data_IF_549173644456
#
_entry.id   IF_549173644456
#
_cell.length_a   1.000
_cell.length_b   1.000
_cell.length_c   1.000
_cell.angle_alpha   90.00
_cell.angle_beta   90.00
_cell.angle_gamma   90.00
#
_symmetry.space_group_name_H-M   'P 1'
#
loop_
_entity.id
_entity.type
_entity.pdbx_description
1 polymer ?
#
# COMPACT_ATOMS: atom_id res chain seq x y z
N UNK A 1 0.24 1.49 -20.62
CA UNK A 1 -1.43 0.85 -21.18
C UNK A 1 -1.51 -0.28 -20.81
N UNK A 2 -2.50 -1.01 -20.81
CA UNK A 2 -3.14 -2.57 -19.85
C UNK A 2 -3.74 -2.61 -21.12
N UNK A 3 -4.28 -3.78 -21.83
CA UNK A 3 -5.62 -4.47 -22.13
C UNK A 3 -5.66 -5.26 -22.00
N UNK A 4 -7.07 -5.16 -21.21
CA UNK A 4 -7.95 -6.45 -20.71
C UNK A 4 -8.57 -7.23 -21.75
N UNK A 5 -8.55 -8.60 -22.14
CA UNK A 5 -8.89 -9.16 -22.54
C UNK A 5 -9.42 -10.39 -21.98
N UNK A 6 -10.86 -11.02 -22.25
CA UNK A 6 -11.38 -12.25 -21.88
C UNK A 6 -11.04 -13.40 -23.28
N UNK A 7 -9.46 -14.05 -23.16
CA UNK A 7 -9.19 -15.00 -24.13
C UNK A 7 -7.51 -15.13 -24.25
N UNK A 8 -7.36 -14.97 -25.45
CA UNK A 8 -5.52 -14.77 -25.45
C UNK A 8 -5.29 -13.74 -26.36
N UNK A 9 -4.26 -13.16 -26.01
CA UNK A 9 -3.35 -12.42 -27.16
C UNK A 9 -3.67 -12.71 -28.68
N UNK A 10 -4.00 -13.97 -28.77
CA UNK A 10 -3.83 -14.39 -30.26
C UNK A 10 -5.25 -13.63 -30.99
N UNK A 11 -6.48 -13.29 -30.04
CA UNK A 11 -7.33 -12.95 -30.20
C UNK A 11 -7.91 -11.66 -30.35
N UNK A 12 -6.97 -11.08 -30.72
CA UNK A 12 -6.41 -9.38 -30.57
C UNK A 12 -6.21 -9.12 -32.12
N UNK A 13 -7.10 -9.44 -33.30
CA UNK A 13 -7.10 -9.02 -34.23
C UNK A 13 -6.54 -7.54 -34.32
N UNK A 14 -5.40 -7.09 -35.37
CA UNK A 14 -4.73 -5.96 -35.79
C UNK A 14 -4.05 -5.07 -34.37
N UNK A 15 -3.53 -6.15 -33.56
CA UNK A 15 -3.11 -5.62 -32.24
C UNK A 15 -1.98 -5.35 -32.64
N UNK A 16 -1.03 -5.27 -33.74
CA UNK A 16 0.19 -4.61 -34.18
C UNK A 16 0.36 -3.28 -34.29
N UNK A 17 -0.83 -2.98 -35.09
CA UNK A 17 -1.45 -1.86 -35.99
C UNK A 17 -2.13 -0.56 -34.95
N UNK A 18 -2.56 -1.48 -33.48
CA UNK A 18 -3.20 -0.53 -32.48
C UNK A 18 -1.62 -0.57 -31.60
N UNK A 19 -1.06 -1.11 -31.69
CA UNK A 19 0.31 -0.77 -30.56
C UNK A 19 1.39 -0.04 -31.29
N UNK A 20 1.13 0.22 -32.66
CA UNK A 20 1.62 1.34 -33.81
C UNK A 20 1.33 2.53 -33.51
N UNK A 21 0.19 2.89 -33.31
CA UNK A 21 -0.85 3.86 -32.79
C UNK A 21 -0.68 4.19 -31.73
N UNK A 22 -0.43 3.16 -31.04
CA UNK A 22 -0.53 3.48 -29.22
C UNK A 22 1.07 4.08 -29.00
N UNK A 23 2.00 3.82 -29.25
CA UNK A 23 3.12 4.24 -29.80
C UNK A 23 3.57 5.72 -30.17
N UNK A 24 3.01 6.05 -30.76
CA UNK A 24 2.73 7.78 -31.25
C UNK A 24 2.26 8.36 -30.17
N UNK A 25 2.00 7.94 -28.99
CA UNK A 25 1.55 8.45 -27.95
C UNK A 25 2.96 8.77 -27.38
N UNK A 26 2.83 10.45 -27.09
CA UNK A 26 4.18 10.53 -26.21
C UNK A 26 4.35 10.54 -24.80
N UNK A 27 5.24 10.04 -24.73
CA UNK A 27 4.81 9.01 -23.54
C UNK A 27 5.08 8.31 -22.75
N UNK A 28 4.46 7.13 -23.84
CA UNK A 28 4.04 5.76 -23.86
C UNK A 28 5.62 5.06 -23.61
N UNK A 29 5.16 4.23 -22.44
CA UNK A 29 6.70 3.08 -22.01
C UNK A 29 6.46 1.61 -21.88
N UNK A 30 5.22 1.10 -21.81
CA UNK A 30 4.78 0.34 -21.45
C UNK A 30 3.54 0.02 -22.27
N UNK A 31 3.32 -1.30 -22.73
CA UNK A 31 1.97 -2.16 -23.19
C UNK A 31 1.93 -3.24 -23.16
N UNK A 32 1.30 -3.87 -22.33
CA UNK A 32 0.80 -5.02 -21.41
C UNK A 32 -0.89 -5.50 -21.86
N UNK A 33 -0.67 -6.52 -22.40
CA UNK A 33 -2.34 -7.51 -22.41
C UNK A 33 -2.52 -8.17 -21.11
N UNK A 34 -3.09 -7.69 -20.51
CA UNK A 34 -3.78 -8.62 -18.90
C UNK A 34 -5.09 -9.58 -19.47
N UNK A 35 -4.84 -10.88 -19.65
CA UNK A 35 -5.51 -11.81 -20.18
C UNK A 35 -6.10 -12.27 -18.65
N UNK A 36 -8.10 -11.74 -18.66
CA UNK A 36 -8.91 -12.14 -17.23
C UNK A 36 -9.94 -13.37 -18.02
N UNK A 37 -10.37 -14.62 -18.10
CA UNK A 37 -10.92 -15.62 -18.15
C UNK A 37 -11.86 -15.83 -16.86
N UNK A 38 -11.83 -14.94 -16.11
CA UNK A 38 -12.31 -15.37 -14.56
C UNK A 38 -14.35 -15.09 -15.17
N UNK A 39 -15.32 -15.28 -14.81
CA UNK A 39 -16.29 -15.04 -14.31
C UNK A 39 -16.50 -14.67 -13.10
N UNK A 40 -16.16 -13.51 -12.35
CA UNK A 40 -16.18 -12.83 -11.30
C UNK A 40 -16.04 -11.22 -11.44
N UNK A 41 -16.27 -10.26 -10.27
CA UNK A 41 -15.90 -8.98 -10.59
C UNK A 41 -14.79 -8.64 -10.35
N UNK A 42 -13.73 -9.33 -10.38
CA UNK A 42 -12.20 -9.02 -10.74
C UNK A 42 -11.79 -8.44 -12.25
N UNK A 43 -11.50 -7.60 -12.44
CA UNK A 43 -11.01 -6.71 -13.33
C UNK A 43 -9.73 -7.39 -13.99
N UNK A 44 -9.05 -6.99 -13.33
CA UNK A 44 -7.47 -8.11 -13.82
C UNK A 44 -7.71 -9.51 -13.46
N UNK A 45 -6.71 -10.21 -14.42
CA UNK A 45 -6.64 -11.54 -14.47
C UNK A 45 -5.21 -11.43 -13.99
N UNK A 46 -4.84 -13.22 -13.85
CA UNK A 46 -3.42 -13.33 -13.46
C UNK A 46 -2.39 -12.84 -13.78
N UNK A 47 -2.75 -13.36 -15.33
CA UNK A 47 -1.40 -13.66 -16.26
C UNK A 47 -1.66 -11.80 -17.23
N UNK A 48 -0.04 -11.61 -17.36
CA UNK A 48 -0.38 -11.02 -18.31
C UNK A 48 1.13 -11.05 -19.46
N UNK A 49 0.86 -10.44 -20.58
CA UNK A 49 1.21 -10.90 -21.15
C UNK A 49 2.55 -9.35 -21.97
N UNK A 50 3.43 -8.89 -22.37
CA UNK A 50 4.31 -8.07 -22.73
C UNK A 50 3.73 -7.94 -24.35
N UNK A 51 3.90 -6.81 -24.47
CA UNK A 51 3.56 -6.31 -26.18
C UNK A 51 4.62 -5.44 -26.47
N UNK A 52 4.63 -4.12 -25.68
CA UNK A 52 6.01 -3.34 -25.69
C UNK A 52 6.27 -2.90 -24.74
N UNK A 53 7.96 -2.20 -24.67
CA UNK A 53 8.03 -1.96 -23.83
C UNK A 53 8.83 -2.86 -22.59
N UNK A 54 9.06 -2.34 -20.94
CA UNK A 54 9.17 -2.68 -19.79
C UNK A 54 7.84 -3.15 -19.60
N UNK A 55 7.82 -4.72 -18.66
CA UNK A 55 6.33 -4.78 -18.07
C UNK A 55 6.41 -3.57 -16.65
N UNK A 56 6.65 -2.61 -16.58
CA UNK A 56 6.32 -1.63 -15.25
C UNK A 56 6.50 -0.37 -16.18
N UNK A 57 6.33 0.49 -15.49
CA UNK A 57 6.25 2.19 -15.59
C UNK A 57 6.73 2.62 -14.28
N UNK A 58 7.46 3.81 -13.99
CA UNK A 58 7.89 4.22 -13.00
C UNK A 58 7.08 5.34 -12.75
N UNK A 59 7.31 5.94 -11.63
CA UNK A 59 6.63 7.28 -10.93
C UNK A 59 6.73 7.72 -8.98
N UNK A 60 6.89 8.95 -9.05
CA UNK A 60 6.90 9.22 -8.18
C UNK A 60 5.95 9.70 -7.22
N UNK A 61 6.26 9.62 -5.62
CA UNK A 61 5.29 10.22 -4.61
C UNK A 61 6.71 10.72 -3.57
N UNK A 62 6.43 12.37 -3.95
CA UNK A 62 7.52 12.96 -3.35
C UNK A 62 8.97 12.71 -3.90
N UNK A 63 10.07 12.25 -3.00
CA UNK A 63 11.22 12.35 -3.65
C UNK A 63 11.49 10.23 -3.73
N UNK A 64 10.98 9.68 -3.30
CA UNK A 64 10.81 8.34 -3.49
C UNK A 64 9.87 7.67 -4.69
N UNK A 65 11.10 7.30 -5.61
CA UNK A 65 10.46 6.69 -6.94
C UNK A 65 10.07 5.05 -6.72
N UNK A 66 9.19 4.48 -7.30
CA UNK A 66 8.58 3.23 -7.26
C UNK A 66 8.08 2.87 -9.03
N UNK A 67 8.81 1.61 -8.76
CA UNK A 67 8.40 0.93 -9.83
C UNK A 67 7.04 0.08 -10.06
N UNK A 68 5.99 0.07 -10.88
CA UNK A 68 4.83 -0.45 -10.54
C UNK A 68 4.50 -1.17 -11.70
N UNK A 69 4.27 -2.55 -11.12
CA UNK A 69 3.58 -3.47 -12.23
C UNK A 69 2.01 -3.57 -12.49
N UNK A 70 1.86 -4.27 -13.57
CA UNK A 70 0.58 -4.04 -14.56
C UNK A 70 -0.67 -4.49 -13.07
N UNK A 71 0.11 -5.50 -12.30
CA UNK A 71 -1.10 -5.83 -11.15
C UNK A 71 -0.80 -5.12 -9.72
N UNK A 72 0.04 -4.61 -9.70
CA UNK A 72 0.71 -3.31 -8.02
C UNK A 72 -0.27 -2.46 -8.22
N UNK A 73 -1.30 -2.29 -6.88
CA UNK A 73 -2.03 -1.33 -6.37
C UNK A 73 -1.06 0.02 -6.70
N UNK A 74 -1.71 1.03 -6.95
CA UNK A 74 -1.13 2.36 -6.55
C UNK A 74 -1.66 3.57 -6.78
N UNK A 75 -1.76 4.65 -6.07
CA UNK A 75 -2.29 5.58 -6.01
C UNK A 75 -2.60 6.56 -7.12
N UNK A 76 -4.19 6.94 -8.02
CA UNK A 76 -4.62 7.40 -8.86
C UNK A 76 -4.24 8.75 -8.88
N UNK A 77 -4.39 9.69 -7.82
CA UNK A 77 -4.12 10.99 -7.58
C UNK A 77 -2.55 11.76 -6.76
N UNK A 78 -1.51 11.19 -8.00
CA UNK A 78 -0.16 11.70 -7.28
C UNK A 78 0.18 12.75 -6.38
N UNK A 79 -0.93 14.09 -6.83
CA UNK A 79 -0.99 15.45 -5.70
C UNK A 79 -1.42 15.01 -4.58
N UNK A 80 -2.70 14.27 -4.42
CA UNK A 80 -3.39 13.99 -2.95
C UNK A 80 -2.54 13.03 -2.50
N UNK A 81 -1.85 12.12 -3.31
CA UNK A 81 -1.26 11.05 -2.39
C UNK A 81 -0.08 11.37 -1.73
N UNK A 82 0.42 12.12 -2.13
CA UNK A 82 2.04 13.16 -1.21
C UNK A 82 1.16 13.77 -0.14
N UNK A 83 -0.23 14.32 -0.27
CA UNK A 83 -0.64 15.06 0.86
C UNK A 83 -1.33 13.90 1.94
N UNK A 84 -1.91 12.59 1.18
CA UNK A 84 -2.14 11.50 2.13
C UNK A 84 -0.84 11.56 2.94
N UNK A 85 0.30 10.75 2.17
CA UNK A 85 1.69 9.89 2.56
C UNK A 85 2.15 11.19 4.00
N UNK A 86 2.31 12.59 3.69
CA UNK A 86 2.74 13.33 4.11
C UNK A 86 1.97 13.54 5.54
N UNK A 87 0.76 13.69 5.53
CA UNK A 87 -0.17 13.63 6.82
C UNK A 87 -0.09 12.25 7.84
N UNK A 88 -0.07 10.84 6.64
CA UNK A 88 0.29 9.39 7.40
C UNK A 88 1.93 9.62 8.53
N UNK A 89 2.81 10.77 7.84
CA UNK A 89 4.22 10.64 8.39
C UNK A 89 4.25 12.11 9.27
N UNK A 90 3.40 12.77 9.00
CA UNK A 90 2.88 13.50 10.26
C UNK A 90 2.73 13.03 11.69
N UNK A 91 1.41 12.34 11.17
CA UNK A 91 1.12 11.23 12.38
C UNK A 91 1.29 10.08 13.19
N UNK A 92 2.68 9.92 12.61
CA UNK A 92 3.62 9.19 12.74
C UNK A 92 4.59 9.72 13.82
N UNK A 93 4.65 10.94 13.47
CA UNK A 93 5.75 11.38 14.47
C UNK A 93 6.80 11.02 14.73
N UNK A 94 7.53 10.77 13.65
CA UNK A 94 8.84 10.15 13.86
C UNK A 94 10.36 11.27 14.34
N UNK A 95 10.50 10.18 14.77
CA UNK A 95 12.04 11.84 15.43
C UNK A 95 13.57 10.73 14.99
N UNK A 96 13.24 9.33 14.17
CA UNK A 96 14.85 8.26 13.65
C UNK A 96 14.73 7.65 14.67
N UNK A 97 14.60 7.35 15.27
CA UNK A 97 14.40 5.91 16.41
C UNK A 97 13.59 5.38 16.94
N UNK A 98 12.45 5.37 16.11
CA UNK A 98 11.24 4.68 15.88
C UNK A 98 11.26 3.86 14.59
N UNK A 99 10.92 2.17 15.42
CA UNK A 99 10.65 1.16 14.51
C UNK A 99 8.87 1.61 14.30
N UNK A 100 8.81 1.20 12.82
CA UNK A 100 7.42 1.43 12.03
C UNK A 100 7.16 0.09 11.37
N UNK A 101 5.97 -0.33 11.43
CA UNK A 101 5.52 -1.50 10.81
C UNK A 101 4.27 -0.73 9.99
N UNK A 102 4.46 -1.24 9.09
CA UNK A 102 3.56 -0.86 7.88
C UNK A 102 2.79 -2.12 7.37
N UNK A 103 1.11 -2.37 7.71
CA UNK A 103 0.41 -3.40 7.61
C UNK A 103 -0.60 -3.06 6.72
N UNK A 104 -0.47 -4.39 4.87
CA UNK A 104 -0.72 -4.10 3.92
C UNK A 104 -0.14 -3.09 3.39
N UNK A 105 1.27 -2.81 2.70
CA UNK A 105 2.06 -2.64 2.64
C UNK A 105 2.21 -2.54 0.92
N UNK A 106 1.73 -3.26 0.67
CA UNK A 106 1.64 -3.18 -1.24
C UNK A 106 3.25 -3.38 -1.68
N UNK A 107 3.64 -2.59 -2.82
CA UNK A 107 4.69 -2.69 -3.02
C UNK A 107 5.57 -1.45 -2.33
N UNK A 108 5.38 -1.35 -1.08
CA UNK A 108 6.11 -0.57 -0.32
C UNK A 108 6.09 0.72 -0.22
N UNK A 109 4.64 1.26 -0.87
CA UNK A 109 4.30 2.73 -1.25
C UNK A 109 4.31 3.83 0.14
N UNK A 110 3.31 3.36 0.86
CA UNK A 110 3.61 4.15 2.58
C UNK A 110 5.39 3.63 3.64
N UNK A 111 5.57 2.77 3.08
CA UNK A 111 6.75 1.90 4.21
C UNK A 111 7.72 2.77 3.67
N UNK A 112 7.96 2.62 2.19
CA UNK A 112 9.24 3.88 1.79
C UNK A 112 9.44 5.51 1.86
N UNK A 113 8.32 5.80 2.13
CA UNK A 113 7.98 7.17 1.90
C UNK A 113 7.89 7.49 3.77
N UNK A 114 7.63 6.48 4.69
CA UNK A 114 8.30 6.84 6.08
C UNK A 114 9.56 6.00 6.71
N UNK A 115 10.18 5.60 5.78
CA UNK A 115 11.77 5.08 5.99
C UNK A 115 12.04 6.28 5.82
N UNK A 116 12.20 7.41 5.00
CA UNK A 116 12.84 8.44 4.60
C UNK A 116 13.11 9.22 6.46
N UNK A 117 11.84 8.94 7.54
CA UNK A 117 12.65 9.57 8.98
C UNK A 117 12.81 8.51 9.90
N UNK A 118 11.96 6.95 9.64
CA UNK A 118 12.38 5.82 10.88
C UNK A 118 13.70 5.67 10.75
N UNK A 119 13.59 4.35 12.26
CA UNK A 119 15.01 4.24 12.40
C UNK A 119 14.99 2.66 11.76
N UNK A 120 13.67 2.05 11.03
CA UNK A 120 13.65 0.99 10.73
C UNK A 120 12.25 0.86 9.87
N UNK A 121 11.29 0.22 9.20
CA UNK A 121 10.83 0.24 8.50
C UNK A 121 10.33 -1.52 8.12
N UNK A 122 8.99 -2.23 8.34
CA UNK A 122 8.80 -3.41 8.65
C UNK A 122 7.81 -3.49 7.92
N UNK A 123 7.62 -3.85 6.33
CA UNK A 123 6.14 -4.05 5.83
C UNK A 123 5.74 -5.35 5.65
N UNK A 124 4.57 -5.64 5.87
CA UNK A 124 3.91 -6.79 5.70
C UNK A 124 2.54 -6.98 4.63
N UNK A 125 2.76 -8.05 3.50
CA UNK A 125 1.43 -8.18 2.54
C UNK A 125 1.63 -9.50 2.22
N UNK A 126 0.32 -9.61 1.73
CA UNK A 126 0.29 -11.17 1.63
C UNK A 126 0.71 -11.48 0.35
N UNK A 127 0.79 -10.53 -0.85
CA UNK A 127 0.94 -11.03 -2.17
C UNK A 127 2.48 -10.81 -2.25
N UNK A 128 2.59 -12.24 -2.82
CA UNK A 128 4.30 -12.08 -2.66
C UNK A 128 5.13 -11.50 -3.73
N UNK A 129 4.62 -10.87 -4.83
CA UNK A 129 4.53 -10.26 -5.88
C UNK A 129 4.95 -8.61 -5.75
N UNK A 130 4.08 -8.23 -4.88
CA UNK A 130 4.32 -6.89 -4.19
C UNK A 130 5.11 -6.61 -3.67
N UNK A 131 5.62 -8.22 -2.53
CA UNK A 131 6.81 -7.82 -1.37
C UNK A 131 7.80 -7.61 -2.31
N UNK A 132 8.17 -8.27 -3.46
CA UNK A 132 8.98 -8.27 -4.78
C UNK A 132 9.37 -7.32 -4.70
N UNK A 133 8.25 -6.68 -5.27
CA UNK A 133 8.02 -4.95 -5.71
C UNK A 133 8.73 -4.08 -4.91
N UNK A 134 7.91 -4.57 -3.12
CA UNK A 134 8.82 -3.40 -2.31
C UNK A 134 10.62 -3.67 -2.08
N UNK A 135 10.74 -4.78 -1.88
CA UNK A 135 12.34 -5.11 -1.86
C UNK A 135 12.69 -4.06 -3.21
N UNK A 136 12.20 -4.38 -4.07
CA UNK A 136 13.23 -3.66 -5.63
C UNK A 136 13.06 -2.38 -5.35
N UNK A 137 11.96 -1.66 -5.23
CA UNK A 137 11.26 -0.60 -4.49
C UNK A 137 12.63 0.31 -3.80
N UNK A 138 12.53 -0.16 -2.75
CA UNK A 138 13.98 -0.14 -1.47
C UNK A 138 14.72 -0.33 -1.64
N UNK A 139 15.57 -1.11 -2.95
CA UNK A 139 16.97 -1.15 -2.95
C UNK A 139 16.98 0.19 -3.89
N UNK A 140 16.26 0.28 -5.41
CA UNK A 140 16.19 1.51 -6.01
C UNK A 140 16.79 2.79 -5.57
N UNK A 141 15.79 3.17 -4.26
CA UNK A 141 15.95 4.33 -3.70
C UNK A 141 17.22 4.31 -2.43
N UNK A 142 17.57 3.24 -1.93
CA UNK A 142 18.71 3.11 -1.30
C UNK A 142 18.57 2.89 0.20
N UNK A 143 17.07 2.46 0.35
CA UNK A 143 16.31 2.14 1.73
C UNK A 143 16.92 0.80 2.04
N UNK A 144 17.97 0.78 2.87
CA UNK A 144 18.49 -0.51 3.70
C UNK A 144 17.51 -0.20 5.26
N UNK A 145 16.91 0.54 5.75
CA UNK A 145 16.49 0.51 7.15
C UNK A 145 14.69 0.08 6.57
N UNK A 146 14.44 -0.36 5.43
CA UNK A 146 13.21 -1.21 5.10
C UNK A 146 13.03 -2.46 4.97
N UNK A 147 12.41 -3.52 5.34
CA UNK A 147 12.28 -4.70 5.03
C UNK A 147 10.69 -5.17 5.04
N UNK A 148 10.56 -6.48 3.67
CA UNK A 148 9.41 -6.63 4.09
C UNK A 148 9.33 -8.47 4.00
N UNK A 149 8.11 -8.53 4.63
CA UNK A 149 7.63 -9.79 4.89
C UNK A 149 6.17 -10.51 3.97
N UNK A 150 6.42 -11.20 3.17
CA UNK A 150 5.25 -12.42 3.04
C UNK A 150 4.45 -12.71 3.97
N UNK A 151 3.05 -12.13 3.90
CA UNK A 151 2.36 -13.26 4.87
C UNK A 151 1.13 -12.66 5.60
N UNK A 152 0.30 -12.78 6.46
CA UNK A 152 -0.86 -12.11 7.07
C UNK A 152 -0.19 -11.49 8.10
N UNK A 153 -0.60 -10.22 8.15
CA UNK A 153 0.01 -9.12 9.52
C UNK A 153 0.33 -9.83 10.74
N UNK A 154 -1.25 -10.76 11.28
CA UNK A 154 -1.40 -11.53 12.21
C UNK A 154 -0.84 -12.10 12.80
N UNK A 155 -0.17 -12.96 11.96
CA UNK A 155 0.83 -13.73 11.61
C UNK A 155 2.24 -13.75 11.81
N UNK A 156 2.76 -12.32 10.95
CA UNK A 156 4.20 -12.41 10.64
C UNK A 156 4.64 -11.54 11.97
N UNK A 157 3.62 -10.44 12.53
CA UNK A 157 3.74 -9.66 13.74
C UNK A 157 4.65 -10.07 14.99
N UNK A 158 3.40 -10.98 15.27
CA UNK A 158 3.62 -11.46 16.71
C UNK A 158 5.01 -12.65 16.69
N UNK A 159 5.07 -12.97 14.83
CA UNK A 159 6.37 -14.39 14.89
C UNK A 159 8.01 -13.46 15.01
N UNK A 160 7.49 -11.77 14.47
CA UNK A 160 9.12 -11.54 14.35
C UNK A 160 9.42 -10.82 15.55
N UNK A 161 8.50 -10.55 16.27
CA UNK A 161 8.61 -10.61 17.40
C UNK A 161 9.04 -11.21 18.62
N UNK A 162 8.44 -12.55 18.48
CA UNK A 162 9.09 -13.55 19.57
C UNK A 162 10.20 -14.18 19.21
N UNK A 163 10.99 -14.08 17.96
CA UNK A 163 11.87 -14.96 17.51
C UNK A 163 12.90 -13.68 17.17
N UNK A 164 12.76 -12.22 16.93
CA UNK A 164 13.97 -11.63 16.54
C UNK A 164 13.82 -10.07 17.19
N UNK A 165 12.92 -10.79 18.88
CA UNK A 165 12.60 -9.19 19.68
C UNK A 165 11.96 -7.83 18.66
N UNK A 166 11.57 -7.96 17.72
CA UNK A 166 11.05 -6.65 16.68
C UNK A 166 10.02 -5.98 17.43
N UNK A 167 9.61 -5.19 18.50
CA UNK A 167 8.95 -4.57 18.80
C UNK A 167 8.14 -3.07 17.76
N UNK A 168 6.64 -2.77 17.78
CA UNK A 168 6.44 -1.50 17.04
C UNK A 168 6.10 -0.39 18.07
N UNK A 169 6.69 0.79 18.06
CA UNK A 169 6.62 2.01 18.36
C UNK A 169 5.50 2.73 17.76
N UNK A 170 5.80 2.52 16.52
CA UNK A 170 4.25 2.83 15.57
C UNK A 170 4.01 1.66 14.96
N UNK A 171 2.77 1.50 14.33
CA UNK A 171 2.01 0.96 13.49
C UNK A 171 1.49 2.00 12.46
N UNK A 172 1.08 1.27 11.24
CA UNK A 172 0.53 2.15 10.22
C UNK A 172 -0.50 0.63 9.79
N UNK A 173 -1.47 1.52 8.84
CA UNK A 173 -2.56 0.55 8.07
C UNK A 173 -3.20 0.87 7.07
N UNK A 174 -2.87 0.92 5.99
CA UNK A 174 -3.73 1.29 5.19
C UNK A 174 -4.90 0.02 4.52
N UNK A 175 -6.02 -0.13 5.39
CA UNK A 175 -6.78 -1.82 4.53
C UNK A 175 -7.69 -1.73 3.67
N UNK A 176 -7.76 -2.62 2.83
CA UNK A 176 -9.15 -2.56 1.76
C UNK A 176 -9.75 -1.87 2.62
N UNK A 177 -11.12 -1.20 1.97
CA UNK A 177 -12.40 -1.03 1.99
C UNK A 177 -12.88 -1.85 3.59
N UNK A 178 -13.27 -3.07 3.33
CA UNK A 178 -13.64 -3.83 4.51
C UNK A 178 -13.30 -3.57 6.01
N UNK A 179 -12.12 -2.70 5.70
CA UNK A 179 -11.55 -2.14 7.14
C UNK A 179 -9.93 -3.44 7.82
N UNK A 180 -9.95 -3.34 9.03
CA UNK A 180 -9.49 -4.35 9.54
C UNK A 180 -10.01 -5.43 9.56
N UNK A 181 -8.94 -7.05 9.86
CA UNK A 181 -9.51 -7.72 10.59
C UNK A 181 -9.80 -8.02 11.85
N UNK A 182 -10.82 -8.50 12.70
CA UNK A 182 -10.72 -8.62 13.81
C UNK A 182 -9.45 -9.23 14.72
N UNK A 183 -8.80 -10.25 14.15
CA UNK A 183 -7.49 -10.47 14.24
C UNK A 183 -6.66 -10.10 14.46
N UNK A 184 -6.35 -8.87 13.25
CA UNK A 184 -5.41 -8.33 13.16
C UNK A 184 -5.55 -6.97 14.22
N UNK A 185 -6.82 -6.50 14.36
CA UNK A 185 -7.02 -5.47 15.60
C UNK A 185 -6.41 -5.85 17.20
N UNK A 186 -6.56 -7.46 17.32
CA UNK A 186 -6.44 -7.76 18.60
C UNK A 186 -5.16 -7.96 18.44
N UNK A 187 -4.54 -8.18 17.35
CA UNK A 187 -2.67 -8.58 17.67
C UNK A 187 -2.21 -7.38 17.64
N UNK A 188 -2.49 -6.08 16.94
CA UNK A 188 -2.05 -4.61 17.18
C UNK A 188 -2.32 -4.08 18.45
N UNK A 189 -3.52 -4.45 19.24
CA UNK A 189 -3.99 -4.25 20.85
C UNK A 189 -2.80 -4.59 20.90
N UNK A 190 -2.55 -6.38 21.52
CA UNK A 190 -1.05 -6.94 22.00
C UNK A 190 0.18 -6.57 21.72
N UNK A 191 0.51 -6.06 20.42
CA UNK A 191 1.93 -5.40 20.34
C UNK A 191 1.90 -4.02 20.72
N UNK A 192 0.82 -3.52 21.41
CA UNK A 192 0.81 -2.18 22.15
C UNK A 192 1.72 -0.92 21.67
N UNK A 193 1.95 -1.09 20.35
CA UNK A 193 2.67 0.46 19.93
C UNK A 193 2.06 1.84 20.56
N UNK A 194 3.02 2.29 20.85
CA UNK A 194 2.35 3.70 21.34
C UNK A 194 1.93 4.80 20.50
N UNK A 195 1.58 4.42 19.05
CA UNK A 195 0.70 4.81 17.97
C UNK A 195 0.67 3.83 17.28
N UNK A 196 -0.69 4.29 16.55
CA UNK A 196 -1.67 3.84 15.34
C UNK A 196 -1.99 4.60 14.32
N UNK A 197 -1.47 4.70 12.76
CA UNK A 197 -1.62 5.93 12.21
C UNK A 197 -2.68 5.13 11.25
N UNK A 198 -3.99 5.04 11.05
CA UNK A 198 -4.50 4.72 10.25
C UNK A 198 -4.86 5.30 8.88
N UNK A 199 -4.90 4.72 7.87
CA UNK A 199 -5.20 5.34 6.42
C UNK A 199 -6.68 4.58 6.13
N UNK A 200 -7.65 5.13 5.42
CA UNK A 200 -9.03 4.52 5.29
C UNK A 200 -9.75 5.51 4.00
N UNK A 201 -10.13 4.58 3.41
CA UNK A 201 -10.44 4.83 1.85
C UNK A 201 -12.31 4.64 2.47
N UNK A 202 -12.85 4.05 3.63
CA UNK A 202 -13.82 3.71 4.32
C UNK A 202 -14.21 4.65 5.55
N UNK A 203 -14.73 5.36 5.62
CA UNK A 203 -15.26 6.17 7.23
C UNK A 203 -15.90 5.13 8.02
N UNK A 204 -17.24 4.09 7.06
CA UNK A 204 -17.41 3.50 8.28
C UNK A 204 -16.88 2.38 8.88
N UNK A 205 -16.15 1.50 8.11
CA UNK A 205 -15.70 0.11 8.52
C UNK A 205 -14.24 1.05 9.70
N UNK A 206 -13.69 2.58 8.82
CA UNK A 206 -12.84 3.17 9.76
C UNK A 206 -13.15 3.19 11.35
N UNK A 207 -14.89 3.87 11.16
CA UNK A 207 -15.41 4.18 12.88
C UNK A 207 -15.46 2.98 13.46
N UNK A 208 -16.00 1.64 12.79
CA UNK A 208 -15.63 0.12 13.62
C UNK A 208 -14.56 -0.27 14.30
N UNK A 209 -13.73 0.40 13.31
CA UNK A 209 -12.34 -0.08 14.32
C UNK A 209 -11.65 0.82 14.99
N UNK A 210 -11.99 1.45 14.36
CA UNK A 210 -11.54 2.72 16.06
C UNK A 210 -12.09 2.83 17.30
N UNK A 211 -13.66 2.26 17.00
CA UNK A 211 -14.19 1.70 18.29
C UNK A 211 -13.57 0.69 19.13
N UNK A 212 -13.17 -0.18 17.90
CA UNK A 212 -12.75 -1.51 19.15
C UNK A 212 -10.85 -0.71 19.64
N UNK A 213 -10.16 -0.38 18.91
CA UNK A 213 -9.28 0.30 19.42
C UNK A 213 -8.94 0.77 20.65
N UNK A 214 -10.21 1.95 20.36
CA UNK A 214 -10.54 2.65 21.43
C UNK A 214 -11.12 1.97 23.18
N UNK A 215 -11.65 1.21 22.57
CA UNK A 215 -12.33 -0.15 23.75
C UNK A 215 -10.98 -0.75 24.36
N UNK A 216 -9.73 -0.37 24.09
CA UNK A 216 -8.34 -1.46 24.19
C UNK A 216 -7.46 -0.21 24.53
N UNK A 217 -7.55 0.89 24.88
CA UNK A 217 -6.95 1.96 25.45
C UNK A 217 -6.40 2.73 24.39
N UNK A 218 -6.88 2.61 22.99
CA UNK A 218 -6.35 3.38 22.37
C UNK A 218 -7.19 5.00 22.33
N UNK A 219 -6.36 6.19 22.69
CA UNK A 219 -7.64 7.63 22.03
C UNK A 219 -7.09 8.26 20.61
N UNK A 220 -8.33 8.62 19.98
CA UNK A 220 -8.07 9.29 18.62
C UNK A 220 -7.73 10.65 19.60
N UNK A 221 -6.19 10.59 18.76
CA UNK A 221 -5.67 12.32 18.82
C UNK A 221 -6.08 12.88 17.61
N UNK A 222 -6.27 12.65 16.64
CA UNK A 222 -6.11 13.43 15.13
C UNK A 222 -6.94 12.65 14.27
N UNK A 223 -7.51 13.38 13.54
CA UNK A 223 -7.99 12.91 12.26
C UNK A 223 -8.69 14.24 10.97
N UNK A 224 -7.88 13.42 9.99
CA UNK A 224 -8.31 14.16 8.42
C UNK A 224 -8.55 13.41 7.48
N UNK A 225 -9.40 14.67 6.88
CA UNK A 225 -10.29 13.73 5.66
C UNK A 225 -8.94 14.47 4.41
N UNK A 226 -9.07 13.50 3.28
CA UNK A 226 -8.00 14.03 2.13
C UNK A 226 -9.03 13.44 0.90
N UNK A 227 -8.73 14.77 -0.17
CA UNK A 227 -10.02 14.51 -1.45
C UNK A 227 -8.90 13.69 -2.23
N UNK A 228 -8.75 12.51 -2.25
CA UNK A 228 -7.96 11.52 -3.05
C UNK A 228 -8.40 11.14 -4.39
N UNK A 229 -10.39 11.30 -4.17
CA UNK A 229 -10.87 11.29 -5.26
C UNK A 229 -11.90 11.90 -5.62
N UNK A 230 -11.79 13.21 -5.95
CA UNK A 230 -12.37 14.64 -6.40
C UNK A 230 -13.36 14.40 -7.46
N UNK A 231 -14.75 14.89 -6.98
CA UNK A 231 -15.47 14.72 -7.58
C UNK A 231 -16.55 13.68 -7.24
N UNK A 232 -15.87 12.84 -6.49
CA UNK A 232 -16.60 11.49 -5.68
C UNK A 232 -17.23 11.50 -4.61
N UNK A 233 -18.12 11.21 -3.96
CA UNK A 233 -18.61 10.46 -2.42
C UNK A 233 -17.50 9.72 -1.65
N UNK A 234 -16.37 9.69 -1.88
CA UNK A 234 -15.26 8.74 -1.59
C UNK A 234 -14.08 9.71 -1.01
N UNK A 235 -13.87 9.59 0.40
CA UNK A 235 -12.86 10.39 1.03
C UNK A 235 -11.76 9.47 1.59
N UNK A 236 -10.33 9.74 1.48
CA UNK A 236 -9.41 9.10 2.03
C UNK A 236 -9.40 9.89 3.34
N UNK A 237 -9.02 8.94 4.73
CA UNK A 237 -8.91 9.70 6.18
C UNK A 237 -7.74 9.18 6.99
N UNK A 238 -6.98 9.70 7.50
CA UNK A 238 -5.85 9.67 8.27
C UNK A 238 -6.33 9.86 9.82
N UNK A 239 -6.14 8.90 10.46
CA UNK A 239 -6.40 8.77 11.89
C UNK A 239 -5.21 8.51 12.74
N UNK A 240 -4.68 9.43 13.49
CA UNK A 240 -3.84 8.91 14.59
C UNK A 240 -4.25 8.32 15.89
N UNK A 241 -4.28 7.59 16.29
CA UNK A 241 -4.21 7.12 17.92
C UNK A 241 -3.02 6.86 18.46
N UNK A 242 -3.11 7.19 19.57
CA UNK A 242 -2.12 7.12 20.65
C UNK A 242 -2.94 6.43 22.21
N UNK A 243 -1.63 5.23 22.12
CA UNK A 243 -1.90 4.65 23.36
C UNK A 243 -2.37 5.31 25.04
N UNK A 244 -3.33 5.24 25.37
CA UNK A 244 -4.00 5.95 26.69
C UNK A 244 -2.40 5.62 28.22
N UNK A 245 -1.97 6.65 28.79
CA UNK A 245 -1.15 6.18 29.96
C UNK A 245 -2.13 6.46 30.79
N UNK A 246 -2.35 5.09 31.58
CA UNK A 246 -2.59 4.60 32.48
C UNK A 246 -1.68 4.47 33.67
#
# INVERSE_FOLDING_TARGET
>A
TGLVVNGSKKNLKNLDKLVDSLTEIKGMTSICVNINKEKTNRILGSRIEEVYGKPYIYDYIGNVKYQIGPLSFFQVNPTQTKVLYEKAMEYADLKGEETVWDLYCGIGTISLFLAQRAKKVYGVEIVKEAIDDAKLNAKMNGFDNAEFFVGKAEEVLPRECEKNGVYADTIVVDPPRKGCDGKLLETMVKMAPKRIVYVSCDPATLARDLKVLSGEGYEVEKVCAVDQFSHSSHVETVVRLRKSKF
#
